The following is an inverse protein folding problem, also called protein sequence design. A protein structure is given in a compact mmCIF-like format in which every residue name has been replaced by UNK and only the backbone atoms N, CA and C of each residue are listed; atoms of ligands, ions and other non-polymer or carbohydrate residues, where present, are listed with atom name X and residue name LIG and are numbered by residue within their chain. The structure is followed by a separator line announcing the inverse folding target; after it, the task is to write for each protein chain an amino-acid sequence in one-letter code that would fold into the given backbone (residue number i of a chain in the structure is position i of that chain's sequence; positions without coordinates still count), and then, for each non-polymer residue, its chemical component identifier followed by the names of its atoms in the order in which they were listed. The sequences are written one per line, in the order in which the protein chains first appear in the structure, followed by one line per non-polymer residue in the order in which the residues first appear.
data_IF_254168156321
#
_entry.id   IF_254168156321
#
_cell.length_a   1.000
_cell.length_b   1.000
_cell.length_c   1.000
_cell.angle_alpha   90.00
_cell.angle_beta   90.00
_cell.angle_gamma   90.00
#
_symmetry.space_group_name_H-M   'P 1'
#
loop_
_entity.id
_entity.type
_entity.pdbx_description
1 polymer ?
#
# COMPACT_ATOMS: atom_id res chain seq x y z
N UNK A 1 2.64 39.52 18.00
CA UNK A 1 2.38 39.36 16.85
C UNK A 1 3.38 38.47 16.79
N UNK A 2 4.60 39.02 16.27
CA UNK A 2 5.36 37.92 15.81
C UNK A 2 6.20 36.69 16.55
N UNK A 3 5.77 36.81 18.03
CA UNK A 3 6.03 35.73 19.13
C UNK A 3 5.00 34.64 19.07
N UNK A 4 4.05 35.09 19.12
CA UNK A 4 2.78 34.10 19.13
C UNK A 4 2.59 32.96 17.86
N UNK A 5 2.83 33.15 17.04
CA UNK A 5 3.73 32.72 15.47
C UNK A 5 4.49 31.70 15.53
N UNK A 6 5.28 31.94 15.88
CA UNK A 6 6.87 31.15 16.60
C UNK A 6 6.26 29.79 17.41
N UNK A 7 5.58 30.25 18.51
CA UNK A 7 4.96 29.43 18.98
C UNK A 7 4.45 28.31 18.90
N UNK A 8 3.45 27.99 17.58
CA UNK A 8 2.85 27.42 17.15
C UNK A 8 3.56 26.41 15.97
N UNK A 9 4.70 26.50 15.82
CA UNK A 9 5.59 25.60 14.88
C UNK A 9 7.13 24.60 15.53
N UNK A 10 6.55 24.36 17.18
CA UNK A 10 7.36 23.50 17.48
C UNK A 10 7.02 22.47 18.49
N UNK A 11 5.15 22.40 18.46
CA UNK A 11 4.44 21.25 18.56
C UNK A 11 4.94 19.94 17.44
N UNK A 12 4.82 18.81 17.42
CA UNK A 12 4.76 17.79 16.68
C UNK A 12 3.34 17.32 16.14
N UNK A 13 3.13 17.93 14.92
CA UNK A 13 1.51 17.89 14.26
C UNK A 13 1.03 17.09 15.29
N UNK A 14 -0.68 17.76 15.78
CA UNK A 14 -1.46 16.75 16.63
C UNK A 14 -1.82 15.02 15.96
N UNK A 15 -1.66 15.27 14.90
CA UNK A 15 -1.70 13.87 13.93
C UNK A 15 -0.95 13.06 15.00
N UNK A 16 0.94 13.23 14.68
CA UNK A 16 1.68 12.46 15.42
C UNK A 16 1.35 11.69 16.85
N UNK A 17 0.90 12.82 17.42
CA UNK A 17 1.16 12.10 19.12
C UNK A 17 -0.48 11.65 18.94
N UNK A 18 -1.59 11.73 17.88
CA UNK A 18 -2.75 10.71 17.88
C UNK A 18 -2.37 9.15 17.63
N UNK A 19 -1.39 9.66 16.57
CA UNK A 19 -1.14 8.23 15.52
C UNK A 19 0.17 7.76 17.16
N UNK A 20 0.12 7.73 17.72
CA UNK A 20 1.07 7.38 19.06
C UNK A 20 0.38 6.80 20.45
N UNK A 21 -0.50 7.78 20.95
CA UNK A 21 -1.19 7.56 22.05
C UNK A 21 -2.06 6.56 21.84
N UNK A 22 -3.16 7.13 21.00
CA UNK A 22 -4.19 6.22 20.38
C UNK A 22 -4.02 5.01 19.30
N UNK A 23 -3.14 4.52 19.74
CA UNK A 23 -2.46 3.67 18.06
C UNK A 23 -3.58 2.41 18.10
N UNK A 24 -2.90 1.31 19.18
CA UNK A 24 -4.43 0.29 18.85
C UNK A 24 -5.55 0.73 18.79
N UNK A 25 -6.34 1.91 19.12
CA UNK A 25 -7.29 2.43 18.86
C UNK A 25 -7.87 2.26 17.49
N UNK A 26 -6.85 3.03 16.86
CA UNK A 26 -6.43 3.71 15.16
C UNK A 26 -6.89 2.34 14.62
N UNK A 27 -5.90 1.25 15.23
CA UNK A 27 -5.71 -0.06 14.31
C UNK A 27 -6.90 -0.85 14.24
N UNK A 28 -7.53 -0.70 15.43
CA UNK A 28 -9.01 -1.91 15.79
C UNK A 28 -10.02 -0.93 15.29
N UNK A 29 -10.04 0.18 15.06
CA UNK A 29 -11.55 1.23 14.19
C UNK A 29 -10.98 0.52 13.12
N UNK A 30 -9.75 0.99 12.19
CA UNK A 30 -9.61 0.84 10.77
C UNK A 30 -10.10 -0.76 10.68
N UNK A 31 -9.55 -2.13 11.31
CA UNK A 31 -9.51 -3.36 10.81
C UNK A 31 -11.01 -3.39 11.01
N UNK A 32 -11.79 -2.77 11.66
CA UNK A 32 -13.37 -3.35 12.26
C UNK A 32 -14.07 -2.50 10.79
N UNK A 33 -13.76 -1.33 10.69
CA UNK A 33 -14.47 -0.81 9.32
C UNK A 33 -14.26 -1.54 7.72
N UNK A 34 -12.85 -1.92 7.84
CA UNK A 34 -12.40 -2.60 6.73
C UNK A 34 -12.86 -4.02 6.94
N UNK A 35 -13.17 -4.55 7.58
CA UNK A 35 -14.23 -5.76 8.06
C UNK A 35 -15.29 -5.47 7.65
N UNK A 36 -16.29 -4.68 7.93
CA UNK A 36 -17.38 -4.42 8.13
C UNK A 36 -17.65 -3.82 6.43
N UNK A 37 -17.13 -3.26 5.40
CA UNK A 37 -17.18 -2.81 4.12
C UNK A 37 -17.63 -3.84 3.65
N UNK A 38 -18.51 -3.76 2.48
CA UNK A 38 -19.18 -4.75 1.25
C UNK A 38 -18.07 -5.04 0.42
N UNK A 39 -17.04 -4.24 0.26
CA UNK A 39 -15.88 -4.51 -0.59
C UNK A 39 -14.70 -5.57 -0.04
N UNK A 40 -14.93 -5.89 1.23
CA UNK A 40 -14.16 -7.12 1.81
C UNK A 40 -13.65 -7.99 1.57
N UNK A 41 -12.49 -8.80 1.16
CA UNK A 41 -12.68 -10.10 -0.04
C UNK A 41 -11.84 -10.76 1.49
N UNK A 42 -12.78 -11.81 2.33
CA UNK A 42 -11.86 -12.50 3.19
C UNK A 42 -10.88 -13.64 2.35
N UNK A 43 -10.96 -14.47 1.38
CA UNK A 43 -10.34 -15.41 1.11
C UNK A 43 -9.26 -14.57 0.29
N UNK A 44 -8.84 -13.56 -0.03
CA UNK A 44 -7.12 -12.81 -0.40
C UNK A 44 -6.32 -12.70 0.46
N UNK A 45 -6.71 -12.19 1.98
CA UNK A 45 -6.35 -11.75 3.16
C UNK A 45 -6.58 -12.43 4.42
N UNK A 46 -5.73 -12.96 5.05
CA UNK A 46 -6.18 -13.73 6.43
C UNK A 46 -5.86 -12.45 7.57
N UNK A 47 -7.41 -12.28 8.58
CA UNK A 47 -7.00 -11.30 9.23
C UNK A 47 -6.20 -11.16 10.10
N UNK A 48 -4.57 -11.88 10.51
CA UNK A 48 -4.00 -11.54 11.32
C UNK A 48 -2.83 -10.93 10.20
N UNK A 49 -2.52 -10.96 8.72
CA UNK A 49 -1.73 -10.40 8.11
C UNK A 49 -2.42 -8.81 7.72
N UNK A 50 -3.91 -8.97 7.63
CA UNK A 50 -4.12 -7.35 7.72
C UNK A 50 -3.89 -6.65 8.87
N UNK A 51 -4.05 -7.19 10.05
CA UNK A 51 -4.33 -6.37 11.53
C UNK A 51 -2.42 -6.12 11.10
N UNK A 52 -1.44 -7.26 11.09
CA UNK A 52 0.19 -7.24 10.87
C UNK A 52 0.27 -5.25 10.09
N UNK A 53 -0.39 -5.93 8.70
CA UNK A 53 0.18 -4.73 7.58
C UNK A 53 -0.27 -2.95 8.36
N UNK A 54 -1.56 -3.25 9.00
CA UNK A 54 -2.38 -2.08 9.71
C UNK A 54 -1.34 -1.60 10.05
N UNK A 55 -0.93 -2.84 11.80
CA UNK A 55 0.01 -2.05 12.36
C UNK A 55 1.52 -1.46 12.04
N UNK A 56 1.86 -1.94 11.02
CA UNK A 56 3.55 -1.72 10.47
C UNK A 56 3.05 -0.63 9.89
N UNK A 57 1.88 -0.27 9.22
CA UNK A 57 1.29 1.31 8.22
C UNK A 57 1.62 2.31 9.43
N UNK A 58 0.78 2.08 10.55
CA UNK A 58 0.42 3.20 11.60
C UNK A 58 1.88 3.68 12.25
N UNK A 59 2.85 2.62 12.72
CA UNK A 59 3.89 3.22 13.30
C UNK A 59 4.74 3.58 12.58
N UNK A 60 4.84 2.94 11.26
CA UNK A 60 6.02 3.83 9.88
C UNK A 60 4.99 5.18 10.20
N UNK A 61 4.11 5.29 9.61
CA UNK A 61 3.53 6.32 9.68
C UNK A 61 3.39 7.57 10.59
N UNK A 62 3.78 7.28 11.76
CA UNK A 62 3.66 8.39 13.03
C UNK A 62 5.30 7.98 13.24
N UNK A 63 6.40 7.14 13.05
CA UNK A 63 7.82 7.67 12.81
C UNK A 63 8.29 8.43 12.17
N UNK A 64 7.49 8.28 10.30
CA UNK A 64 7.88 8.94 9.39
C UNK A 64 7.24 10.72 9.72
N UNK A 65 6.18 10.66 9.83
CA UNK A 65 5.47 12.19 10.04
C UNK A 65 6.37 12.99 11.45
N UNK A 66 7.15 12.13 12.15
CA UNK A 66 7.79 12.98 13.28
C UNK A 66 9.07 13.45 12.38
N UNK A 67 9.71 12.54 12.12
CA UNK A 67 10.93 12.68 11.28
C UNK A 67 11.26 13.25 10.51
N UNK A 68 10.18 13.58 9.75
CA UNK A 68 10.05 14.73 8.16
C UNK A 68 9.50 16.29 9.08
N UNK A 69 9.38 16.15 10.66
CA UNK A 69 9.17 17.49 10.75
C UNK A 69 7.95 17.91 9.67
N UNK A 70 6.36 17.17 9.34
CA UNK A 70 5.61 17.91 8.90
C UNK A 70 5.92 17.86 7.21
N UNK A 71 6.94 17.02 6.67
CA UNK A 71 7.49 17.11 4.90
C UNK A 71 6.34 16.40 4.57
N UNK A 72 6.39 16.45 3.35
CA UNK A 72 5.82 16.16 1.68
C UNK A 72 5.98 14.21 2.35
N UNK A 73 4.75 13.45 1.53
CA UNK A 73 5.08 11.85 1.77
C UNK A 73 6.45 11.67 0.65
N UNK A 74 6.74 12.16 -0.39
CA UNK A 74 8.18 12.12 -0.98
C UNK A 74 9.24 12.44 -0.53
N UNK A 75 9.20 13.07 0.69
CA UNK A 75 11.03 13.38 1.54
C UNK A 75 11.45 11.90 1.99
N UNK A 76 12.84 11.77 2.30
CA UNK A 76 13.80 10.30 2.66
C UNK A 76 12.54 10.23 4.06
N UNK A 77 12.38 10.69 5.24
CA UNK A 77 11.81 10.06 6.02
C UNK A 77 10.78 9.22 5.72
N UNK A 78 9.90 9.57 4.61
CA UNK A 78 9.27 7.97 4.26
C UNK A 78 9.44 7.24 3.27
N UNK A 79 10.96 6.85 3.00
CA UNK A 79 11.83 5.80 1.99
C UNK A 79 11.18 4.11 2.55
N UNK A 80 11.27 4.39 3.51
CA UNK A 80 10.98 2.87 4.27
C UNK A 80 9.08 2.40 4.12
N UNK A 81 8.49 3.42 4.18
CA UNK A 81 6.98 3.65 3.71
C UNK A 81 6.83 3.28 2.76
N UNK A 82 7.43 3.81 1.44
CA UNK A 82 6.90 4.13 0.31
C UNK A 82 7.98 2.42 -0.36
N UNK A 83 8.49 1.63 0.46
CA UNK A 83 8.85 0.12 0.19
C UNK A 83 8.20 -0.72 0.89
N UNK A 84 7.65 -0.21 2.18
CA UNK A 84 6.47 -1.45 2.04
C UNK A 84 5.16 -1.20 1.49
N UNK A 85 4.63 -0.03 1.28
CA UNK A 85 3.79 0.19 -0.13
C UNK A 85 3.94 -0.72 -1.02
N UNK A 86 5.33 -0.69 -1.86
CA UNK A 86 5.63 -1.37 -2.83
C UNK A 86 5.55 -2.77 -2.51
N UNK A 87 5.97 -3.44 -1.60
CA UNK A 87 5.35 -4.95 -1.15
C UNK A 87 4.27 -5.37 -1.16
N UNK A 88 3.24 -4.46 -0.40
CA UNK A 88 1.93 -5.07 -0.52
C UNK A 88 1.02 -4.97 -1.92
N UNK A 89 1.41 -3.71 -2.73
CA UNK A 89 1.12 -3.81 -3.50
C UNK A 89 1.48 -4.85 -4.56
N UNK A 90 2.80 -4.78 -4.70
CA UNK A 90 3.32 -6.58 -5.25
C UNK A 90 2.47 -8.16 -4.89
N UNK A 91 2.36 -8.02 -3.39
CA UNK A 91 1.88 -9.21 -3.30
C UNK A 91 0.26 -9.09 -3.67
N UNK A 92 -0.48 -7.65 -3.69
CA UNK A 92 -2.00 -7.72 -3.98
C UNK A 92 -2.13 -7.73 -5.57
N UNK A 93 -1.19 -7.58 -6.21
CA UNK A 93 -0.99 -7.82 -7.40
C UNK A 93 -0.98 -9.18 -8.10
N UNK A 94 -0.14 -10.26 -7.05
CA UNK A 94 -0.10 -11.33 -7.35
C UNK A 94 -1.32 -11.93 -6.57
N UNK A 95 -2.17 -11.73 -5.81
CA UNK A 95 -3.51 -12.15 -5.46
C UNK A 95 -4.85 -12.24 -5.62
N UNK A 96 -4.61 -10.95 -7.08
CA UNK A 96 -6.10 -10.65 -7.88
C UNK A 96 -6.57 -9.53 -7.21
N UNK A 97 -6.01 -8.74 -6.37
CA UNK A 97 -6.39 -7.37 -6.44
C UNK A 97 -7.10 -6.84 -7.02
N UNK A 98 -8.13 -5.62 -7.12
CA UNK A 98 -8.22 -4.75 -8.40
C UNK A 98 -6.92 -3.47 -7.30
N UNK A 99 -6.48 -3.12 -8.48
CA UNK A 99 -6.04 -1.36 -8.15
C UNK A 99 -6.57 -0.34 -7.09
N UNK A 100 -7.87 -0.46 -7.22
CA UNK A 100 -9.28 0.34 -6.32
C UNK A 100 -8.93 -0.48 -5.05
N UNK A 101 -9.00 -2.01 -4.63
CA UNK A 101 -9.14 -2.45 -3.41
C UNK A 101 -7.82 -1.94 -3.10
N UNK A 102 -6.69 -2.07 -3.46
CA UNK A 102 -5.38 -1.73 -3.03
C UNK A 102 -5.11 -0.26 -2.37
N UNK A 103 -5.85 0.80 -3.38
CA UNK A 103 -6.17 2.33 -2.71
C UNK A 103 -7.05 2.35 -1.65
N UNK A 104 -7.94 1.84 -2.10
CA UNK A 104 -9.11 2.06 -1.17
C UNK A 104 -8.67 1.54 0.72
N UNK A 105 -8.13 0.62 0.42
CA UNK A 105 -7.30 0.09 2.01
C UNK A 105 -6.75 1.17 2.71
N UNK A 106 -5.48 1.80 2.13
CA UNK A 106 -4.82 3.00 2.44
C UNK A 106 -5.66 4.56 2.73
N UNK A 107 -6.38 4.70 1.90
CA UNK A 107 -7.26 5.76 1.89
C UNK A 107 -8.06 5.69 2.75
N UNK A 108 -8.56 4.65 2.84
CA UNK A 108 -10.10 4.26 4.16
C UNK A 108 -9.29 4.53 6.00
N UNK A 109 -8.49 4.73 6.19
CA UNK A 109 -7.88 5.48 7.52
C UNK A 109 -8.04 6.62 7.88
N UNK A 110 -8.50 7.69 6.71
CA UNK A 110 -9.36 8.98 6.69
C UNK A 110 -10.24 9.29 7.44
N UNK A 111 -11.22 8.61 7.40
CA UNK A 111 -12.72 7.92 8.33
C UNK A 111 -12.22 7.95 9.50
N UNK A 112 -11.72 6.93 9.82
CA UNK A 112 -11.34 6.52 11.46
C UNK A 112 -10.26 7.55 11.71
N UNK A 113 -9.17 8.14 11.04
CA UNK A 113 -8.14 9.39 12.31
C UNK A 113 -9.27 11.04 12.39
N UNK A 114 -10.31 10.97 11.69
CA UNK A 114 -11.08 12.46 10.93
C UNK A 114 -11.83 12.29 12.27
N UNK A 115 -12.61 11.20 13.31
CA UNK A 115 -13.28 10.60 13.61
C UNK A 115 -12.59 11.09 15.43
N UNK A 116 -11.67 10.70 15.34
CA UNK A 116 -10.52 10.60 16.29
C UNK A 116 -9.75 12.00 16.53
N UNK A 117 -9.67 12.93 15.57
CA UNK A 117 -9.27 14.10 15.61
C UNK A 117 -10.07 15.14 15.52
N UNK A 118 -11.36 15.05 15.02
CA UNK A 118 -12.58 15.60 16.10
C UNK A 118 -12.81 15.52 17.44
N UNK A 119 -12.96 14.17 18.17
CA UNK A 119 -12.97 14.28 19.35
C UNK A 119 -11.86 15.21 19.90
N UNK A 120 -10.26 14.78 19.86
CA UNK A 120 -9.33 15.83 20.55
C UNK A 120 -9.20 17.36 20.05
N UNK A 121 -9.84 17.67 18.76
CA UNK A 121 -9.79 19.05 18.79
C UNK A 121 -11.09 19.63 18.77
N UNK A 122 -11.77 19.20 19.55
CA UNK A 122 -13.32 19.68 20.35
C UNK A 122 -12.83 21.58 20.68
N UNK A 123 -13.59 22.09 20.16
CA UNK A 123 -13.24 23.50 20.00
C UNK A 123 -12.50 24.27 19.41
N UNK A 124 -11.48 23.82 18.58
CA UNK A 124 -10.70 24.30 17.61
C UNK A 124 -10.60 23.73 15.94
N UNK A 125 -11.91 24.09 15.64
CA UNK A 125 -11.68 23.53 13.96
C UNK A 125 -10.54 24.44 13.20
N UNK A 126 -9.66 25.08 13.59
CA UNK A 126 -8.41 25.56 12.97
C UNK A 126 -7.57 24.61 12.61
N UNK A 127 -7.47 24.35 13.85
CA UNK A 127 -6.68 22.94 14.39
C UNK A 127 -6.81 21.84 13.43
N UNK A 128 -8.02 21.39 13.52
CA UNK A 128 -9.00 19.98 13.01
C UNK A 128 -8.38 20.35 11.13
N UNK A 129 -8.70 21.30 10.84
CA UNK A 129 -8.41 21.26 9.23
C UNK A 129 -6.85 21.52 9.14
N UNK A 130 -6.03 22.29 9.65
CA UNK A 130 -4.47 22.18 8.90
C UNK A 130 -4.60 20.65 9.38
N UNK A 131 -4.68 20.06 10.55
CA UNK A 131 -4.10 18.71 10.34
C UNK A 131 -5.01 17.44 9.68
N UNK A 132 -6.14 17.65 9.59
CA UNK A 132 -6.61 17.03 8.35
C UNK A 132 -6.28 17.32 7.11
N UNK A 133 -5.97 18.35 6.50
CA UNK A 133 -5.45 18.68 5.44
C UNK A 133 -4.01 17.93 5.28
N UNK A 134 -3.09 17.99 6.23
CA UNK A 134 -1.84 17.55 6.52
C UNK A 134 -1.61 16.02 6.02
N UNK A 135 -3.06 15.37 7.01
CA UNK A 135 -2.84 14.23 6.92
C UNK A 135 -3.63 13.22 5.45
N UNK A 136 -4.59 14.14 5.05
CA UNK A 136 -5.75 13.97 3.85
C UNK A 136 -4.41 13.86 2.72
N UNK A 137 -3.43 14.85 2.64
CA UNK A 137 -2.54 14.72 1.37
C UNK A 137 -1.50 13.39 1.37
N UNK A 138 -0.94 13.36 2.71
CA UNK A 138 -0.30 12.32 2.57
C UNK A 138 -0.79 11.06 2.54
N UNK A 139 -2.18 10.49 2.82
CA UNK A 139 -2.97 9.23 2.21
C UNK A 139 -3.06 9.66 1.05
N UNK A 140 -3.60 11.01 0.40
CA UNK A 140 -3.75 10.36 -1.09
C UNK A 140 -2.59 10.40 -1.65
N UNK A 141 -1.46 10.95 -1.55
CA UNK A 141 0.00 10.52 -2.22
C UNK A 141 0.44 9.01 -1.73
N UNK A 142 0.27 8.37 -0.74
CA UNK A 142 0.22 7.22 -0.32
C UNK A 142 -0.46 5.78 -1.29
N UNK A 143 -2.02 6.42 -1.75
CA UNK A 143 -3.04 5.35 -2.57
C UNK A 143 -2.69 5.56 -3.55
N UNK A 144 -2.35 6.89 -4.31
CA UNK A 144 -1.34 7.03 -5.65
C UNK A 144 -0.18 6.50 -6.03
N UNK A 145 0.51 6.01 -5.10
CA UNK A 145 1.84 5.64 -4.92
C UNK A 145 1.59 3.70 -5.04
N UNK A 146 0.52 3.55 -4.46
CA UNK A 146 -0.24 2.11 -4.22
C UNK A 146 -0.86 1.76 -5.81
N UNK A 147 -1.77 2.56 -6.90
CA UNK A 147 -2.20 2.31 -7.89
C UNK A 147 -0.78 2.21 -8.59
N UNK A 148 0.36 2.63 -8.60
CA UNK A 148 1.29 3.11 -9.56
C UNK A 148 1.73 1.56 -8.95
N UNK A 149 2.43 1.22 -8.38
CA UNK A 149 3.09 0.11 -7.76
C UNK A 149 2.53 -1.13 -8.55
N UNK A 150 1.45 -1.00 -7.76
CA UNK A 150 0.12 -2.01 -8.31
C UNK A 150 0.02 -2.39 -9.72
N UNK A 151 0.15 -1.36 -10.66
CA UNK A 151 0.41 -1.55 -12.24
C UNK A 151 1.26 -1.75 -12.66
N UNK A 152 2.71 -1.50 -12.50
CA UNK A 152 3.59 -2.12 -12.36
C UNK A 152 4.05 -3.08 -12.31
N UNK A 153 3.70 -3.20 -11.00
CA UNK A 153 3.70 -4.86 -10.61
C UNK A 153 3.02 -5.86 -11.40
N UNK A 154 1.65 -5.56 -12.40
CA UNK A 154 0.94 -6.45 -12.91
C UNK A 154 1.46 -6.53 -13.85
N UNK A 155 2.32 -5.48 -14.60
CA UNK A 155 2.40 -5.33 -16.12
C UNK A 155 4.14 -5.93 -15.80
N UNK A 156 4.88 -6.27 -14.71
CA UNK A 156 6.12 -6.91 -14.65
C UNK A 156 5.41 -8.39 -14.68
N UNK A 157 4.64 -8.85 -13.68
CA UNK A 157 3.95 -10.71 -13.62
C UNK A 157 3.43 -11.12 -15.32
N UNK A 158 2.79 -9.72 -16.24
CA UNK A 158 2.48 -9.97 -17.34
C UNK A 158 3.81 -10.13 -18.17
N UNK A 159 4.92 -9.23 -18.21
CA UNK A 159 5.80 -9.92 -18.96
C UNK A 159 7.11 -11.25 -18.75
N UNK A 160 6.91 -11.40 -17.19
CA UNK A 160 7.40 -12.67 -17.22
C UNK A 160 6.51 -13.40 -17.99
N UNK A 161 5.30 -13.72 -17.49
CA UNK A 161 4.44 -15.02 -18.23
C UNK A 161 4.39 -14.78 -19.79
N UNK A 162 4.79 -13.64 -20.52
CA UNK A 162 4.59 -14.12 -21.47
C UNK A 162 6.34 -14.42 -22.22
N UNK A 163 7.34 -14.59 -21.02
CA UNK A 163 8.90 -15.22 -21.61
C UNK A 163 8.47 -16.40 -20.87
N UNK A 164 8.18 -16.22 -20.12
CA UNK A 164 7.34 -18.31 -19.96
C UNK A 164 6.67 -18.76 -20.80
N UNK A 165 5.91 -18.86 -21.22
CA UNK A 165 5.03 -19.17 -22.40
C UNK A 165 6.02 -19.54 -23.82
N UNK A 166 6.97 -18.34 -24.16
CA UNK A 166 7.90 -18.52 -25.14
C UNK A 166 8.62 -19.48 -25.04
N UNK A 167 9.21 -19.77 -24.10
CA UNK A 167 10.37 -20.89 -23.32
C UNK A 167 9.80 -22.09 -23.56
N UNK A 168 8.38 -22.31 -23.04
CA UNK A 168 7.41 -23.24 -23.21
C UNK A 168 7.00 -23.55 -24.93
N UNK A 169 6.92 -22.74 -25.88
CA UNK A 169 6.96 -22.66 -27.16
C UNK A 169 8.26 -23.36 -27.48
N UNK A 170 8.42 -24.74 -27.72
CA UNK A 170 9.03 -25.64 -28.51
C UNK A 170 8.51 -25.27 -29.95
N UNK A 171 9.15 -24.51 -30.87
CA UNK A 171 8.51 -24.39 -32.17
C UNK A 171 8.34 -25.52 -33.02
N UNK A 172 7.29 -26.04 -33.87
CA UNK A 172 7.13 -27.21 -34.58
C UNK A 172 7.34 -26.62 -35.84
N UNK A 173 8.59 -27.18 -36.57
CA UNK A 173 9.03 -26.89 -37.71
C UNK A 173 8.74 -27.90 -38.79
N UNK A 174 8.53 -27.52 -39.71
CA UNK A 174 7.74 -28.76 -41.03
C UNK A 174 9.40 -28.68 -41.89
N UNK A 175 9.70 -30.00 -41.67
CA UNK A 175 10.84 -29.85 -42.37
C UNK A 175 10.85 -30.59 -44.05
N UNK A 176 9.49 -31.16 -43.96
CA UNK A 176 9.31 -32.02 -45.41
C UNK A 176 7.43 -32.27 -45.47
N UNK A 177 7.20 -32.47 -46.89
CA UNK A 177 5.98 -33.06 -46.28
C UNK A 177 5.54 -33.70 -45.63
N UNK A 178 4.76 -33.67 -44.81
CA UNK A 178 4.05 -34.81 -43.66
C UNK A 178 5.48 -35.35 -43.11
N UNK A 179 6.45 -34.52 -42.80
CA UNK A 179 7.40 -34.49 -41.30
C UNK A 179 7.47 -33.38 -40.63
N UNK A 180 7.13 -33.36 -39.53
CA UNK A 180 7.31 -32.09 -38.56
C UNK A 180 8.12 -32.94 -37.11
N UNK A 181 9.40 -31.73 -36.86
CA UNK A 181 10.16 -31.50 -35.73
C UNK A 181 9.59 -30.62 -35.10
N UNK A 182 10.09 -31.13 -33.29
CA UNK A 182 10.20 -30.43 -32.24
C UNK A 182 11.70 -30.35 -31.53
N UNK A 183 11.91 -29.52 -31.58
CA UNK A 183 13.23 -29.33 -30.94
C UNK A 183 13.28 -29.58 -29.59
N UNK A 184 13.66 -30.27 -28.79
CA UNK A 184 13.38 -30.28 -27.45
C UNK A 184 14.53 -29.34 -27.14
N UNK A 185 14.55 -28.51 -26.57
CA UNK A 185 15.14 -27.43 -25.45
C UNK A 185 15.05 -27.53 -24.07
N UNK A 186 15.63 -28.70 -23.58
CA UNK A 186 16.15 -28.65 -21.88
C UNK A 186 16.68 -29.90 -21.65
N UNK A 187 17.50 -30.07 -20.36
CA UNK A 187 18.24 -31.32 -19.96
C UNK A 187 17.16 -32.38 -19.65
N UNK A 188 16.67 -33.26 -20.56
CA UNK A 188 16.34 -34.40 -20.81
C UNK A 188 15.46 -34.75 -19.30
N UNK A 189 14.15 -34.25 -19.58
CA UNK A 189 13.21 -35.00 -19.03
C UNK A 189 13.03 -36.57 -19.26
N UNK A 190 14.04 -37.44 -18.26
CA UNK A 190 14.17 -38.23 -18.63
C UNK A 190 12.98 -39.63 -17.91
N UNK A 191 11.87 -38.96 -17.49
CA UNK A 191 10.59 -39.91 -17.35
C UNK A 191 9.69 -39.79 -19.08
N UNK A 192 10.01 -39.65 -20.01
CA UNK A 192 9.72 -40.39 -20.98
C UNK A 192 10.33 -40.58 -22.04
N UNK A 193 11.09 -41.69 -21.82
CA UNK A 193 11.80 -42.72 -22.73
C UNK A 193 10.85 -43.89 -22.57
#
# INVERSE_FOLDING_TARGET
MASEEKAQAEAAPYVVDLLVRRQEEIINLWIKERLESGEFRDELIPKKELRRQSQQIVEMLARSVRDSGGAEFDSTAFDEMRAFLHEISRNRAFKGYTPLENATYILSLRDTLLALLAEELEGDANALVREMTYFTKLLDKMGLVMVENYIRSREEIIQQQRVDMMELSTPVIKVWDKILTLPIIGTLDSRRA
#
